data_IF_481894768100
#
_entry.id   IF_481894768100
#
_cell.length_a   1.000
_cell.length_b   1.000
_cell.length_c   1.000
_cell.angle_alpha   90.00
_cell.angle_beta   90.00
_cell.angle_gamma   90.00
#
_symmetry.space_group_name_H-M   'P 1'
#
loop_
_entity.id
_entity.type
_entity.pdbx_description
1 polymer ?
#
# COMPACT_ATOMS: atom_id res chain seq x y z
N UNK A 1 -14.91 31.54 -16.21
CA UNK A 1 -14.74 30.27 -16.70
C UNK A 1 -16.27 29.94 -17.06
N UNK A 2 -16.78 30.16 -16.11
CA UNK A 2 -18.63 29.50 -16.26
C UNK A 2 -19.20 30.79 -17.26
N UNK A 3 -18.87 31.76 -17.06
CA UNK A 3 -19.52 33.12 -18.02
C UNK A 3 -19.33 32.63 -19.35
N UNK A 4 -17.68 32.52 -19.76
CA UNK A 4 -17.67 32.00 -21.20
C UNK A 4 -18.39 30.84 -21.67
N UNK A 5 -18.51 29.63 -20.88
CA UNK A 5 -19.14 28.54 -21.27
C UNK A 5 -20.58 29.20 -21.70
N UNK A 6 -21.42 30.08 -20.86
CA UNK A 6 -22.25 30.63 -21.35
C UNK A 6 -22.89 31.36 -22.55
N UNK A 7 -21.48 31.70 -22.87
CA UNK A 7 -21.51 33.03 -24.19
C UNK A 7 -21.59 31.78 -25.17
N UNK A 8 -20.77 30.51 -24.98
CA UNK A 8 -20.31 29.82 -25.97
C UNK A 8 -21.45 29.11 -26.47
N UNK A 9 -22.32 28.78 -25.05
CA UNK A 9 -23.49 28.27 -25.50
C UNK A 9 -24.55 28.89 -26.26
N UNK A 10 -25.05 30.47 -25.94
CA UNK A 10 -25.53 31.34 -26.52
C UNK A 10 -25.21 31.51 -27.57
N UNK A 11 -23.91 31.29 -28.12
CA UNK A 11 -23.27 31.41 -29.91
C UNK A 11 -23.65 30.23 -30.17
N UNK A 12 -23.54 29.06 -29.70
CA UNK A 12 -24.20 27.88 -30.48
C UNK A 12 -25.77 27.95 -30.97
N UNK A 13 -26.88 28.46 -29.79
CA UNK A 13 -27.97 29.13 -30.58
C UNK A 13 -28.26 29.89 -31.49
N UNK A 14 -27.23 31.00 -31.43
CA UNK A 14 -27.28 32.00 -32.84
C UNK A 14 -26.75 31.31 -34.25
N UNK A 15 -25.49 30.08 -33.88
CA UNK A 15 -25.08 29.91 -34.93
C UNK A 15 -26.48 28.74 -36.12
N UNK A 16 -27.10 27.74 -34.74
CA UNK A 16 -27.95 26.94 -34.99
C UNK A 16 -29.56 27.57 -36.04
N UNK A 17 -29.27 28.87 -35.27
CA UNK A 17 -30.65 29.01 -36.43
C UNK A 17 -30.39 29.84 -37.67
N UNK A 18 -28.96 29.75 -38.35
CA UNK A 18 -28.50 29.82 -39.53
C UNK A 18 -28.50 28.54 -40.21
N UNK A 19 -28.40 27.53 -39.31
CA UNK A 19 -27.91 25.59 -40.34
C UNK A 19 -29.04 24.85 -39.50
N UNK A 20 -29.88 24.45 -40.82
CA UNK A 20 -30.94 23.39 -40.42
C UNK A 20 -30.23 21.88 -39.88
N UNK A 21 -28.99 21.54 -39.82
CA UNK A 21 -28.04 20.92 -39.20
C UNK A 21 -27.98 20.33 -37.83
N UNK A 22 -27.79 19.80 -37.04
CA UNK A 22 -27.87 20.21 -35.49
C UNK A 22 -26.37 20.07 -35.25
N UNK A 23 -25.78 21.33 -34.91
CA UNK A 23 -24.69 21.85 -34.17
C UNK A 23 -24.15 20.98 -32.88
N UNK A 24 -22.95 20.57 -32.40
CA UNK A 24 -22.42 20.64 -31.15
C UNK A 24 -20.91 21.46 -30.60
N UNK A 25 -21.31 21.81 -29.88
CA UNK A 25 -20.24 22.54 -29.08
C UNK A 25 -19.48 21.43 -28.44
N UNK A 26 -17.92 21.31 -28.86
CA UNK A 26 -16.99 20.59 -28.25
C UNK A 26 -16.09 20.99 -27.79
N UNK A 27 -15.20 20.64 -26.19
CA UNK A 27 -14.22 21.31 -25.89
C UNK A 27 -13.22 20.12 -25.85
N UNK A 28 -12.17 20.37 -26.73
CA UNK A 28 -10.88 19.24 -27.06
C UNK A 28 -9.51 20.81 -26.28
N UNK A 29 -8.45 19.34 -26.07
CA UNK A 29 -7.00 19.97 -25.72
C UNK A 29 -6.02 20.44 -26.67
N UNK A 30 -6.53 20.00 -27.85
CA UNK A 30 -6.16 20.63 -29.15
C UNK A 30 -6.68 21.82 -29.81
N UNK A 31 -8.12 22.26 -29.72
CA UNK A 31 -8.83 23.31 -30.17
C UNK A 31 -9.63 24.26 -29.23
N UNK A 32 -9.61 23.75 -28.86
CA UNK A 32 -10.75 24.30 -27.35
C UNK A 32 -12.05 24.21 -27.81
N UNK A 33 -12.65 25.15 -27.39
CA UNK A 33 -14.23 24.82 -27.76
C UNK A 33 -14.48 25.13 -29.33
N UNK A 34 -15.11 24.23 -29.79
CA UNK A 34 -15.23 24.34 -31.28
C UNK A 34 -16.60 23.42 -31.66
N UNK A 35 -17.34 24.16 -32.96
CA UNK A 35 -18.83 23.43 -33.72
C UNK A 35 -18.23 22.31 -33.98
N UNK A 36 -19.09 21.34 -34.11
CA UNK A 36 -19.11 20.18 -34.66
C UNK A 36 -20.72 19.70 -35.57
N UNK A 37 -20.41 19.43 -37.21
CA UNK A 37 -21.61 19.17 -37.80
C UNK A 37 -21.10 18.04 -38.12
N UNK A 38 -22.40 17.17 -38.97
CA UNK A 38 -22.01 16.52 -40.15
C UNK A 38 -21.08 16.47 -41.18
N UNK A 39 -20.62 15.58 -41.99
CA UNK A 39 -20.08 16.25 -43.23
C UNK A 39 -21.11 16.59 -44.36
N UNK A 40 -22.63 16.08 -44.48
CA UNK A 40 -23.31 17.00 -45.40
C UNK A 40 -23.46 18.38 -44.80
N UNK A 41 -23.19 19.08 -43.93
CA UNK A 41 -23.24 20.78 -43.43
C UNK A 41 -22.34 21.28 -44.21
N UNK A 42 -21.17 20.26 -44.85
CA UNK A 42 -19.89 20.96 -45.01
C UNK A 42 -20.06 22.52 -46.22
N UNK A 43 -20.71 22.61 -46.84
CA UNK A 43 -20.77 23.21 -47.66
C UNK A 43 -21.47 24.44 -47.15
N UNK A 44 -22.34 24.35 -46.58
CA UNK A 44 -23.02 25.30 -45.47
C UNK A 44 -22.37 25.93 -45.02
N UNK A 45 -21.02 25.75 -44.54
CA UNK A 45 -20.55 26.01 -43.52
C UNK A 45 -19.37 27.03 -44.44
N UNK A 46 -18.87 26.68 -45.66
CA UNK A 46 -17.99 27.63 -46.48
C UNK A 46 -18.94 28.77 -46.87
N UNK A 47 -20.37 28.44 -47.13
CA UNK A 47 -20.93 29.31 -47.82
C UNK A 47 -21.00 30.40 -46.81
N UNK A 48 -21.28 30.29 -45.27
CA UNK A 48 -21.29 30.90 -44.36
C UNK A 48 -19.99 32.02 -43.87
N UNK A 49 -19.02 31.54 -44.91
CA UNK A 49 -17.47 32.01 -44.37
C UNK A 49 -16.52 32.05 -42.95
N UNK A 50 -17.26 30.66 -42.79
CA UNK A 50 -16.80 30.32 -41.26
C UNK A 50 -15.39 29.40 -41.42
N UNK A 51 -14.36 29.28 -40.23
CA UNK A 51 -13.59 28.72 -40.50
C UNK A 51 -13.09 27.27 -40.16
N UNK A 52 -12.79 26.39 -40.96
CA UNK A 52 -12.78 24.65 -40.77
C UNK A 52 -11.80 24.49 -39.85
N UNK A 53 -11.58 23.71 -39.01
CA UNK A 53 -10.40 23.29 -38.71
C UNK A 53 -9.88 21.80 -38.43
N UNK A 54 -10.60 21.45 -38.81
CA UNK A 54 -10.92 19.23 -39.46
C UNK A 54 -12.27 18.90 -39.99
N UNK A 55 -11.83 18.42 -40.92
CA UNK A 55 -13.06 17.54 -41.61
C UNK A 55 -12.12 15.87 -42.09
N UNK A 56 -13.07 15.06 -40.91
CA UNK A 56 -12.56 13.66 -41.17
C UNK A 56 -13.97 12.91 -41.36
N UNK A 57 -13.86 11.58 -42.02
CA UNK A 57 -15.24 10.51 -42.35
C UNK A 57 -15.83 10.39 -41.04
N UNK A 58 -14.94 10.22 -39.67
CA UNK A 58 -15.34 9.16 -38.42
C UNK A 58 -15.96 10.81 -37.75
N UNK A 59 -14.94 11.62 -37.36
CA UNK A 59 -15.35 12.95 -36.76
C UNK A 59 -16.16 13.94 -37.49
N UNK A 60 -16.55 13.81 -38.38
CA UNK A 60 -17.58 15.36 -39.36
C UNK A 60 -16.85 16.41 -39.16
N UNK A 61 -17.52 17.74 -39.65
CA UNK A 61 -16.79 18.85 -39.79
C UNK A 61 -16.76 19.89 -38.22
N UNK A 62 -15.53 19.91 -37.81
CA UNK A 62 -15.14 20.83 -37.05
C UNK A 62 -14.79 22.19 -37.78
N UNK A 63 -15.42 23.25 -36.97
CA UNK A 63 -15.19 24.41 -37.40
C UNK A 63 -15.40 25.50 -36.44
N UNK A 64 -14.90 26.29 -36.18
CA UNK A 64 -14.82 27.96 -35.77
C UNK A 64 -15.32 29.26 -36.03
N UNK A 65 -15.57 30.37 -35.51
CA UNK A 65 -16.00 31.24 -35.69
C UNK A 65 -15.22 32.91 -35.12
N UNK A 66 -14.95 33.78 -35.31
CA UNK A 66 -14.11 34.58 -34.75
C UNK A 66 -14.33 35.01 -33.68
N UNK A 67 -15.68 35.15 -33.62
CA UNK A 67 -16.57 35.02 -31.93
C UNK A 67 -16.22 34.13 -30.98
N UNK A 68 -16.43 32.72 -31.78
CA UNK A 68 -15.78 31.69 -30.62
C UNK A 68 -14.15 31.32 -30.45
N UNK A 69 -13.70 32.57 -31.25
CA UNK A 69 -11.86 31.53 -31.14
C UNK A 69 -11.60 32.99 -30.27
N UNK A 70 -11.79 34.49 -30.10
CA UNK A 70 -11.99 34.97 -28.70
C UNK A 70 -12.23 34.69 -27.74
N UNK A 71 -13.49 34.24 -27.54
CA UNK A 71 -13.58 33.49 -26.19
C UNK A 71 -13.00 32.38 -25.90
N UNK A 72 -12.29 31.47 -26.57
CA UNK A 72 -11.44 30.71 -26.68
C UNK A 72 -9.80 30.89 -25.81
N UNK A 73 -9.36 32.34 -26.69
CA UNK A 73 -8.68 32.55 -26.35
C UNK A 73 -9.15 33.46 -24.24
N UNK A 74 -10.32 34.04 -24.24
CA UNK A 74 -10.11 34.50 -23.25
C UNK A 74 -10.18 33.44 -22.45
N UNK A 75 -10.43 32.19 -22.56
CA UNK A 75 -10.65 30.84 -21.59
C UNK A 75 -9.40 30.34 -21.45
N UNK A 76 -8.69 30.31 -22.50
CA UNK A 76 -7.38 29.48 -22.32
C UNK A 76 -6.43 30.68 -21.30
N UNK A 77 -6.39 31.85 -21.55
CA UNK A 77 -5.90 32.94 -20.35
C UNK A 77 -6.26 32.84 -19.42
N UNK A 78 -7.52 32.48 -18.90
CA UNK A 78 -7.83 32.30 -17.45
C UNK A 78 -7.83 30.95 -17.18
N UNK A 79 -8.01 29.71 -17.69
CA UNK A 79 -7.64 28.53 -17.32
C UNK A 79 -6.12 28.43 -16.97
N UNK A 80 -5.05 28.79 -17.41
CA UNK A 80 -4.00 29.09 -17.15
C UNK A 80 -3.24 29.74 -15.96
N UNK A 81 -3.68 30.95 -15.75
CA UNK A 81 -4.17 31.65 -14.84
C UNK A 81 -4.30 31.11 -13.62
N UNK A 82 -5.64 30.30 -13.77
CA UNK A 82 -6.29 29.29 -12.57
C UNK A 82 -5.10 28.51 -12.74
N UNK A 83 -4.68 27.43 -13.67
CA UNK A 83 -3.82 26.70 -13.14
C UNK A 83 -2.80 27.28 -12.43
N UNK A 84 -1.57 28.02 -12.66
CA UNK A 84 -0.60 28.58 -12.09
C UNK A 84 -1.05 29.08 -10.57
N UNK A 85 -2.40 29.68 -10.05
CA UNK A 85 -2.51 29.68 -8.59
C UNK A 85 -2.48 28.49 -8.26
N UNK A 86 -3.25 27.84 -8.87
CA UNK A 86 -3.55 26.72 -8.21
C UNK A 86 -2.26 25.36 -8.16
N UNK A 87 -1.38 25.28 -8.95
CA UNK A 87 -0.03 25.11 -8.45
C UNK A 87 0.74 25.54 -7.67
N UNK A 88 0.68 26.88 -7.54
CA UNK A 88 1.37 27.83 -6.15
C UNK A 88 0.67 27.45 -5.21
N UNK A 89 -0.73 26.96 -4.78
CA UNK A 89 -0.98 27.15 -3.76
C UNK A 89 -0.65 25.26 -3.03
N UNK A 90 -0.58 24.71 -4.05
CA UNK A 90 -0.67 23.34 -3.74
C UNK A 90 1.17 23.31 -3.25
N UNK A 91 1.97 23.67 -4.00
CA UNK A 91 3.45 23.86 -3.85
C UNK A 91 3.50 24.66 -2.40
N UNK A 92 2.70 25.38 -2.05
CA UNK A 92 2.00 26.35 -0.33
C UNK A 92 1.90 25.34 0.59
N UNK A 93 1.18 24.23 0.48
CA UNK A 93 0.67 23.31 1.29
C UNK A 93 1.67 22.00 1.54
N UNK A 94 2.37 21.76 0.40
CA UNK A 94 3.68 21.02 0.22
C UNK A 94 4.79 21.41 0.99
N UNK A 95 4.88 22.68 1.07
CA UNK A 95 5.66 22.91 1.94
C UNK A 95 5.79 23.40 3.84
N UNK A 96 4.51 23.69 3.48
CA UNK A 96 3.89 24.01 4.96
C UNK A 96 4.10 22.66 5.48
N UNK A 97 3.54 21.01 4.92
CA UNK A 97 3.09 19.76 5.54
C UNK A 97 5.19 19.04 5.67
N UNK A 98 5.93 19.79 4.65
CA UNK A 98 7.44 18.95 4.67
C UNK A 98 7.58 19.36 6.46
N UNK A 99 7.55 20.47 6.52
CA UNK A 99 8.12 20.74 8.12
C UNK A 99 7.86 19.90 9.35
N UNK A 100 6.42 19.57 9.04
CA UNK A 100 6.60 17.65 10.07
C UNK A 100 7.04 16.85 9.80
N UNK A 101 7.74 16.66 8.44
CA UNK A 101 8.63 15.54 8.00
C UNK A 101 9.17 15.06 9.14
N UNK A 102 9.41 15.25 10.15
CA UNK A 102 10.32 14.99 11.40
C UNK A 102 9.26 14.14 12.33
N UNK A 103 8.23 14.81 12.45
CA UNK A 103 7.12 14.69 13.76
C UNK A 103 6.48 13.01 12.92
N UNK A 104 6.28 13.21 11.81
CA UNK A 104 5.76 11.92 10.56
C UNK A 104 6.59 10.72 11.23
N UNK A 105 8.14 10.73 11.39
CA UNK A 105 8.55 9.67 10.93
C UNK A 105 9.00 8.96 12.64
N UNK A 106 8.69 10.24 13.59
CA UNK A 106 8.80 9.36 15.03
C UNK A 106 7.15 9.15 15.49
N UNK A 107 6.65 9.96 14.73
CA UNK A 107 4.84 8.93 14.92
C UNK A 107 5.36 7.77 14.18
N UNK A 108 5.71 7.70 13.30
CA UNK A 108 5.84 5.78 12.18
C UNK A 108 6.26 5.16 13.00
N UNK A 109 7.48 5.57 13.19
CA UNK A 109 8.37 4.61 14.35
C UNK A 109 7.49 4.07 15.32
N UNK A 110 6.85 5.27 16.44
CA UNK A 110 5.85 4.65 17.31
C UNK A 110 5.14 3.41 17.12
N UNK A 111 4.33 4.10 15.60
CA UNK A 111 2.93 2.91 14.70
C UNK A 111 3.86 1.52 15.03
N UNK A 112 4.64 1.70 13.86
CA UNK A 112 5.59 0.26 14.22
C UNK A 112 6.21 -0.49 15.45
N UNK A 113 6.67 -0.12 16.40
CA UNK A 113 6.65 -0.79 17.65
C UNK A 113 5.35 -1.28 18.31
N UNK A 114 4.20 -0.52 18.13
CA UNK A 114 2.96 -1.19 18.64
C UNK A 114 2.43 -1.81 18.10
N UNK A 115 2.42 -1.86 16.34
CA UNK A 115 1.88 -3.11 15.75
C UNK A 115 2.56 -4.18 15.56
N UNK A 116 4.03 -4.22 15.72
CA UNK A 116 5.02 -5.33 16.17
C UNK A 116 4.47 -6.36 17.42
N UNK A 117 4.69 -5.59 18.60
CA UNK A 117 4.08 -5.72 19.93
C UNK A 117 2.59 -6.41 19.87
N UNK A 118 1.89 -5.51 19.48
CA UNK A 118 0.14 -5.94 18.89
C UNK A 118 0.53 -7.18 18.27
N UNK A 119 1.21 -7.50 17.58
CA UNK A 119 1.26 -9.03 16.44
C UNK A 119 1.77 -9.92 17.49
N UNK A 120 2.62 -9.88 18.04
CA UNK A 120 2.78 -10.54 18.99
C UNK A 120 1.84 -11.21 19.66
N UNK A 121 1.45 -9.94 20.45
CA UNK A 121 0.31 -10.62 21.59
C UNK A 121 -0.89 -11.35 20.92
N UNK A 122 -1.41 -11.23 19.32
CA UNK A 122 -2.28 -11.56 19.04
C UNK A 122 -1.82 -12.88 18.85
N UNK A 123 -0.63 -13.50 18.02
CA UNK A 123 0.25 -15.01 17.98
C UNK A 123 -0.40 -15.17 19.02
N UNK A 124 0.26 -14.78 20.31
CA UNK A 124 -0.01 -15.33 21.65
C UNK A 124 -1.22 -15.72 22.17
N UNK A 125 -1.73 -15.17 22.01
CA UNK A 125 -3.42 -14.90 22.61
C UNK A 125 -4.23 -15.88 22.02
N UNK A 126 -4.40 -15.74 20.12
CA UNK A 126 -5.41 -16.56 19.45
C UNK A 126 -4.74 -18.12 18.89
N UNK A 127 -3.52 -18.46 19.54
CA UNK A 127 -3.06 -20.42 19.44
C UNK A 127 -4.21 -21.00 20.42
N UNK A 128 -4.08 -22.14 19.89
CA UNK A 128 -5.05 -22.93 20.29
C UNK A 128 -4.55 -23.65 21.62
N UNK A 129 -3.71 -23.02 22.41
CA UNK A 129 -2.88 -23.80 23.77
C UNK A 129 -1.71 -22.36 24.03
N UNK A 130 -2.01 -21.98 25.21
CA UNK A 130 -1.67 -20.62 25.59
C UNK A 130 0.06 -20.63 25.30
N UNK A 131 0.50 -19.57 25.26
CA UNK A 131 2.21 -19.27 25.37
C UNK A 131 2.40 -18.65 26.46
N UNK A 132 3.97 -19.08 27.04
CA UNK A 132 4.52 -18.16 28.01
C UNK A 132 5.30 -17.37 28.13
N UNK A 133 5.52 -16.16 28.92
CA UNK A 133 6.68 -15.56 28.99
C UNK A 133 7.57 -16.44 29.75
N UNK A 134 8.79 -15.98 28.59
CA UNK A 134 10.14 -17.26 28.78
C UNK A 134 10.91 -16.19 30.35
N UNK A 135 11.50 -17.20 31.22
CA UNK A 135 12.19 -16.59 31.60
C UNK A 135 13.73 -16.41 31.06
N UNK A 136 14.23 -15.34 30.79
CA UNK A 136 15.79 -14.68 30.14
C UNK A 136 16.89 -14.41 31.50
N UNK A 137 17.77 -15.68 31.20
CA UNK A 137 18.15 -15.33 32.19
C UNK A 137 20.01 -14.90 31.63
N UNK A 138 21.16 -14.72 32.21
CA UNK A 138 22.24 -13.71 31.93
C UNK A 138 22.89 -14.83 31.16
N UNK A 139 23.90 -14.52 30.20
CA UNK A 139 24.82 -15.61 29.03
C UNK A 139 25.62 -16.67 30.26
N UNK A 140 26.12 -16.01 31.42
CA UNK A 140 26.95 -17.15 31.31
C UNK A 140 26.32 -18.02 32.73
N UNK A 141 25.13 -18.32 32.07
CA UNK A 141 24.37 -19.09 32.86
C UNK A 141 24.28 -20.56 32.49
N UNK A 142 24.35 -20.40 31.50
CA UNK A 142 24.55 -21.90 30.66
C UNK A 142 23.29 -23.12 30.30
N UNK A 143 22.11 -22.49 30.82
CA UNK A 143 20.69 -22.82 31.03
C UNK A 143 20.23 -22.77 29.94
N UNK A 144 18.99 -24.03 28.92
CA UNK A 144 18.01 -24.02 28.11
C UNK A 144 17.47 -25.57 28.45
N UNK A 145 15.81 -24.33 29.33
CA UNK A 145 14.55 -25.61 29.36
C UNK A 145 13.56 -24.98 29.00
N UNK A 146 13.05 -25.62 27.95
CA UNK A 146 12.22 -25.94 27.44
C UNK A 146 11.35 -27.08 27.83
N UNK A 147 9.96 -26.51 28.43
CA UNK A 147 8.89 -27.73 29.08
C UNK A 147 7.79 -28.11 27.98
N UNK A 148 7.68 -29.06 27.45
CA UNK A 148 6.18 -29.04 26.66
C UNK A 148 6.16 -28.14 25.28
N UNK A 149 7.93 -28.42 24.81
CA UNK A 149 7.88 -27.09 23.53
C UNK A 149 7.06 -27.70 22.43
N UNK A 150 6.68 -26.53 21.68
CA UNK A 150 6.00 -26.95 20.47
C UNK A 150 6.34 -26.33 19.10
N UNK A 151 6.05 -27.05 18.08
CA UNK A 151 6.53 -25.95 16.85
C UNK A 151 5.35 -24.75 16.18
N UNK A 152 5.55 -23.62 16.52
CA UNK A 152 4.67 -22.57 16.51
C UNK A 152 4.22 -22.48 15.33
N UNK A 153 4.60 -22.78 14.16
CA UNK A 153 4.08 -23.17 12.76
C UNK A 153 3.09 -24.23 12.25
N UNK A 154 3.66 -25.29 13.28
CA UNK A 154 3.41 -26.56 13.05
C UNK A 154 1.76 -26.72 13.72
N UNK A 155 2.02 -26.33 14.90
CA UNK A 155 0.41 -26.09 15.98
C UNK A 155 -0.02 -25.29 14.99
N UNK A 156 -0.36 -24.05 14.13
CA UNK A 156 -1.35 -23.26 14.05
C UNK A 156 -1.84 -24.32 12.44
N UNK A 157 -1.22 -24.61 11.85
CA UNK A 157 -1.96 -25.31 11.02
C UNK A 157 -2.99 -26.28 10.90
N UNK A 158 -4.39 -25.88 10.77
CA UNK A 158 -5.43 -26.60 11.15
C UNK A 158 -5.68 -27.88 10.30
N UNK A 159 -5.17 -28.16 9.42
CA UNK A 159 -4.87 -29.70 8.85
C UNK A 159 -4.06 -30.69 9.40
N UNK A 160 -3.79 -30.09 10.29
CA UNK A 160 -2.58 -31.71 11.14
C UNK A 160 -2.92 -31.83 12.19
N UNK A 161 -2.69 -32.82 12.80
CA UNK A 161 -3.07 -33.77 13.44
C UNK A 161 -2.32 -32.64 15.04
N UNK A 162 -2.86 -32.68 16.35
CA UNK A 162 -2.64 -32.21 17.29
C UNK A 162 -1.02 -32.83 17.18
N UNK A 163 -0.05 -31.39 17.68
CA UNK A 163 0.94 -31.45 17.99
C UNK A 163 1.75 -32.20 19.22
N UNK A 164 2.49 -32.95 19.23
CA UNK A 164 3.20 -33.54 20.66
C UNK A 164 4.24 -32.96 20.59
N UNK A 165 3.90 -32.14 22.02
CA UNK A 165 4.85 -31.31 22.65
C UNK A 165 6.31 -32.08 23.33
N UNK A 166 7.48 -31.54 23.15
CA UNK A 166 8.58 -32.31 24.02
C UNK A 166 9.38 -31.28 24.85
N UNK A 167 9.72 -32.04 25.78
CA UNK A 167 10.83 -31.15 26.71
C UNK A 167 12.51 -31.06 25.67
N UNK A 168 13.11 -30.02 26.28
CA UNK A 168 13.95 -29.80 25.52
C UNK A 168 15.39 -29.14 26.87
N UNK A 169 15.75 -29.84 27.81
CA UNK A 169 16.86 -29.23 28.90
C UNK A 169 18.67 -29.55 28.34
N UNK A 170 19.36 -28.46 28.41
CA UNK A 170 20.72 -28.53 28.18
C UNK A 170 21.17 -27.51 29.27
N UNK A 171 22.58 -27.90 29.70
CA UNK A 171 23.02 -27.09 30.82
C UNK A 171 21.77 -27.37 31.82
N UNK A 172 22.48 -26.60 32.95
CA UNK A 172 21.98 -25.84 34.10
C UNK A 172 23.18 -25.08 34.78
N UNK A 173 22.17 -24.09 35.91
CA UNK A 173 22.67 -23.07 36.55
C UNK A 173 24.45 -23.86 37.55
N UNK A 174 24.33 -25.04 37.84
CA UNK A 174 25.08 -25.81 38.54
C UNK A 174 26.35 -26.25 38.08
N UNK A 175 26.08 -25.94 36.71
CA UNK A 175 27.68 -26.51 35.83
C UNK A 175 27.86 -27.98 35.20
N UNK A 176 27.22 -28.52 36.04
CA UNK A 176 27.73 -30.16 36.06
C UNK A 176 26.43 -31.00 35.03
N UNK A 177 26.23 -30.19 33.96
CA UNK A 177 24.91 -30.96 33.12
C UNK A 177 25.54 -30.73 31.47
N UNK A 178 24.51 -31.90 30.91
CA UNK A 178 24.55 -31.83 29.56
C UNK A 178 24.66 -30.86 28.46
N UNK A 179 25.56 -30.30 27.68
CA UNK A 179 25.52 -29.16 26.66
C UNK A 179 25.26 -29.60 25.53
N UNK A 180 25.41 -30.84 25.36
CA UNK A 180 25.00 -31.26 24.13
C UNK A 180 24.22 -32.71 23.74
N UNK A 181 23.38 -32.82 22.65
CA UNK A 181 22.72 -34.01 22.74
C UNK A 181 23.10 -34.30 21.35
N UNK A 182 23.13 -35.81 21.30
CA UNK A 182 22.86 -36.91 20.60
C UNK A 182 21.59 -37.16 20.08
N UNK A 183 20.60 -36.66 18.80
CA UNK A 183 19.59 -36.93 18.77
C UNK A 183 19.62 -38.69 17.54
N UNK A 184 19.50 -39.52 18.27
CA UNK A 184 19.13 -40.72 17.08
C UNK A 184 17.60 -40.88 17.27
N UNK A 185 17.36 -41.79 16.33
CA UNK A 185 15.98 -42.40 15.29
C UNK A 185 15.31 -41.90 14.23
N UNK A 186 14.47 -43.33 14.17
CA UNK A 186 13.67 -43.14 12.41
C UNK A 186 14.06 -42.64 11.72
N UNK A 187 14.02 -42.47 10.38
CA UNK A 187 13.53 -41.41 9.25
C UNK A 187 12.44 -40.99 9.76
N UNK A 188 11.99 -39.08 10.04
CA UNK A 188 10.38 -39.05 10.12
C UNK A 188 9.83 -39.13 11.36
N UNK A 189 10.86 -39.99 12.63
CA UNK A 189 10.64 -39.58 13.78
C UNK A 189 10.40 -38.13 14.49
N UNK A 190 10.86 -37.47 13.73
CA UNK A 190 10.24 -35.81 14.35
C UNK A 190 11.70 -34.78 14.58
N UNK A 191 12.89 -35.69 14.34
CA UNK A 191 14.09 -34.45 14.91
C UNK A 191 14.39 -33.75 14.73
N UNK A 192 14.20 -33.48 13.02
CA UNK A 192 14.29 -32.45 12.18
C UNK A 192 13.20 -31.19 13.13
N UNK A 193 11.73 -31.60 13.39
CA UNK A 193 11.07 -30.85 13.75
C UNK A 193 11.61 -30.52 15.72
N UNK A 194 12.07 -31.57 16.40
CA UNK A 194 12.42 -31.20 17.82
C UNK A 194 13.27 -30.03 17.69
N UNK A 195 14.28 -30.38 17.11
CA UNK A 195 15.73 -28.99 16.70
C UNK A 195 15.22 -28.00 16.27
N UNK A 196 14.25 -27.80 15.21
CA UNK A 196 13.15 -26.43 15.05
C UNK A 196 12.61 -25.71 16.17
N UNK A 197 11.93 -26.56 16.77
CA UNK A 197 11.01 -26.18 17.85
C UNK A 197 12.02 -25.42 18.90
N UNK A 198 12.96 -25.75 18.92
CA UNK A 198 14.00 -24.79 20.00
C UNK A 198 14.23 -23.83 19.38
N UNK A 199 14.89 -23.91 18.42
CA UNK A 199 15.23 -22.63 17.91
C UNK A 199 14.48 -21.25 17.42
N UNK A 200 13.75 -21.85 16.53
CA UNK A 200 12.18 -21.03 17.00
C UNK A 200 11.91 -20.60 18.42
N UNK A 201 11.73 -21.27 19.66
CA UNK A 201 10.80 -20.63 20.95
C UNK A 201 12.50 -20.04 21.16
N UNK A 202 13.92 -20.26 20.89
CA UNK A 202 14.90 -19.32 21.84
C UNK A 202 14.32 -17.70 20.56
N UNK A 203 14.74 -18.09 19.70
CA UNK A 203 13.82 -16.90 18.28
C UNK A 203 12.93 -15.77 18.35
N UNK A 204 11.55 -16.49 19.05
CA UNK A 204 10.74 -16.04 19.47
C UNK A 204 10.73 -15.39 20.89
N UNK A 205 11.52 -15.86 21.81
CA UNK A 205 11.84 -15.28 22.89
C UNK A 205 12.77 -13.94 23.29
N UNK A 206 13.79 -13.87 22.39
CA UNK A 206 15.11 -13.25 22.15
C UNK A 206 14.53 -11.70 21.02
N UNK A 207 13.42 -12.43 20.67
CA UNK A 207 12.25 -11.06 19.81
C UNK A 207 11.42 -10.28 20.61
N UNK A 208 11.16 -10.78 21.92
CA UNK A 208 10.18 -10.30 23.23
C UNK A 208 9.06 -10.91 22.70
N UNK A 209 8.96 -12.01 22.34
CA UNK A 209 7.92 -12.68 22.26
C UNK A 209 7.40 -13.70 23.30
N UNK A 210 6.36 -14.15 23.54
CA UNK A 210 5.73 -15.34 24.47
C UNK A 210 5.77 -16.71 23.87
N UNK A 211 6.44 -17.60 24.28
CA UNK A 211 6.83 -18.78 23.55
C UNK A 211 5.82 -19.99 23.96
N UNK A 212 6.04 -21.02 22.42
CA UNK A 212 4.87 -22.08 22.88
C UNK A 212 5.30 -22.75 23.45
N UNK A 213 5.48 -23.30 25.09
CA UNK A 213 5.67 -23.72 26.12
C UNK A 213 4.80 -23.83 27.09
N UNK A 214 4.76 -24.87 27.85
CA UNK A 214 4.34 -24.94 28.98
C UNK A 214 4.92 -24.14 30.13
N UNK A 215 6.66 -24.19 30.12
CA UNK A 215 7.66 -22.85 30.54
C UNK A 215 8.75 -23.02 29.93
N UNK A 216 9.73 -21.67 29.82
CA UNK A 216 10.49 -22.10 29.16
C UNK A 216 11.46 -20.66 30.20
N UNK A 217 12.72 -21.56 30.54
CA UNK A 217 13.99 -21.05 31.32
C UNK A 217 15.42 -20.87 30.13
N UNK A 218 15.71 -19.75 29.86
CA UNK A 218 16.89 -20.31 29.19
C UNK A 218 17.66 -18.61 28.94
N UNK A 219 19.22 -18.82 29.29
CA UNK A 219 20.32 -17.92 28.91
C UNK A 219 20.25 -17.12 27.53
N UNK A 220 20.60 -15.91 27.48
CA UNK A 220 20.73 -15.54 26.27
C UNK A 220 21.88 -16.05 25.41
N UNK A 221 21.36 -16.54 23.80
CA UNK A 221 21.97 -16.87 22.88
C UNK A 221 22.44 -16.18 22.16
N UNK A 222 23.67 -15.96 22.16
CA UNK A 222 24.31 -15.45 20.68
C UNK A 222 24.55 -15.56 19.75
N UNK A 223 24.11 -16.69 18.68
CA UNK A 223 23.65 -17.15 17.38
C UNK A 223 23.15 -18.84 17.56
N UNK A 224 22.34 -19.02 16.71
CA UNK A 224 21.55 -20.27 16.29
C UNK A 224 22.27 -20.55 14.94
N UNK A 225 22.80 -21.44 14.92
CA UNK A 225 23.45 -22.17 13.75
C UNK A 225 23.14 -23.89 13.44
N UNK A 226 22.98 -23.21 11.94
CA UNK A 226 22.14 -24.74 11.57
C UNK A 226 23.03 -25.47 10.00
N UNK A 227 23.14 -26.73 10.20
CA UNK A 227 23.91 -27.43 8.89
C UNK A 227 22.64 -27.98 8.34
#
# INVERSE_FOLDING_TARGET
>A
MHEIEIKCNTLLKKVCSGITEAIKLENTESHGFHFRVTLKAEKSIRQLGMHILETSKGSGVRFTCVDLDELNREYRKFSSHYEAVQSKFIDMIVETCSGYVPTFCELSEAIAIIDSLVALSVLASGSSSAYVRPQILDEGKQVLELKKCRHPVMEANPNSSQFICNDIVLGSEQGDNTMFLVLTGANMGGKSTYLRCCALSVLLAQMGSFVPCESARFSLIDGIYTR
#
